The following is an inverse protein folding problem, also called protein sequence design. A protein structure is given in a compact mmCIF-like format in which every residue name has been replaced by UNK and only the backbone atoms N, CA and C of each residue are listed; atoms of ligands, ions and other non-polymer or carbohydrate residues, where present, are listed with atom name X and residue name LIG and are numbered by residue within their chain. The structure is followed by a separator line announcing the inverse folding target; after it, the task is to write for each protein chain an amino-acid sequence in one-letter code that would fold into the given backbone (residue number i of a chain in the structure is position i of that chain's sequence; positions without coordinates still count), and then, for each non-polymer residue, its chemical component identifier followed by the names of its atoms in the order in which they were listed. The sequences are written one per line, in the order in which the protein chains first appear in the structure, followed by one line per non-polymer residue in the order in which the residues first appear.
data_IF_320468459867
#
_entry.id   IF_320468459867
#
_cell.length_a   1.000
_cell.length_b   1.000
_cell.length_c   1.000
_cell.angle_alpha   90.00
_cell.angle_beta   90.00
_cell.angle_gamma   90.00
#
_symmetry.space_group_name_H-M   'P 1'
#
loop_
_entity.id
_entity.type
_entity.pdbx_description
1 polymer ?
#
# COMPACT_ATOMS: atom_id res chain seq x y z
N UNK A 1 -31.18 33.12 36.87
CA UNK A 1 -30.46 32.04 36.63
C UNK A 1 -31.28 31.32 35.23
N UNK A 2 -32.19 31.48 34.57
CA UNK A 2 -32.59 31.21 33.04
C UNK A 2 -31.36 31.84 32.12
N UNK A 3 -30.53 32.78 32.27
CA UNK A 3 -29.85 33.51 31.69
C UNK A 3 -28.20 33.17 31.76
N UNK A 4 -28.29 32.37 33.05
CA UNK A 4 -26.95 31.36 32.64
C UNK A 4 -26.50 30.30 32.38
N UNK A 5 -28.11 30.02 31.99
CA UNK A 5 -27.49 28.30 30.68
C UNK A 5 -27.60 28.54 29.75
N UNK A 6 -28.20 29.47 29.09
CA UNK A 6 -27.72 30.07 28.05
C UNK A 6 -26.30 30.30 27.66
N UNK A 7 -25.52 30.96 28.55
CA UNK A 7 -24.07 31.13 28.14
C UNK A 7 -23.46 30.11 28.51
N UNK A 8 -23.72 29.23 29.14
CA UNK A 8 -23.21 27.70 29.27
C UNK A 8 -23.18 26.98 28.27
N UNK A 9 -24.67 26.75 27.40
CA UNK A 9 -24.82 26.22 26.50
C UNK A 9 -23.69 26.51 25.18
N UNK A 10 -23.63 28.24 25.13
CA UNK A 10 -22.52 28.55 24.08
C UNK A 10 -21.31 28.35 24.03
N UNK A 11 -20.63 27.66 24.94
CA UNK A 11 -19.62 27.49 25.53
C UNK A 11 -18.92 25.77 25.06
N UNK A 12 -19.88 25.25 24.47
CA UNK A 12 -19.78 24.05 24.16
C UNK A 12 -19.44 23.65 23.01
N UNK A 13 -19.94 24.89 21.84
CA UNK A 13 -19.99 24.58 20.63
C UNK A 13 -18.79 24.97 19.93
N UNK A 14 -17.43 25.12 20.37
CA UNK A 14 -16.21 25.41 19.78
C UNK A 14 -15.19 24.61 19.72
N UNK A 15 -15.53 23.45 20.27
CA UNK A 15 -14.39 22.54 19.75
C UNK A 15 -14.85 21.27 18.79
N UNK A 16 -15.16 22.06 17.85
CA UNK A 16 -15.62 21.30 16.51
C UNK A 16 -13.88 22.03 15.67
N UNK A 17 -12.83 20.70 16.31
CA UNK A 17 -11.79 20.55 15.09
C UNK A 17 -11.90 20.05 14.32
N UNK A 18 -12.47 20.97 13.53
CA UNK A 18 -11.68 20.79 11.91
C UNK A 18 -10.47 20.07 12.03
N UNK A 19 -10.40 18.72 11.97
CA UNK A 19 -9.08 17.19 11.27
C UNK A 19 -8.66 18.05 9.93
N UNK A 20 -7.97 18.66 10.13
CA UNK A 20 -7.72 18.56 8.58
C UNK A 20 -6.98 17.21 8.15
N UNK A 21 -7.82 16.76 7.17
CA UNK A 21 -7.84 15.91 6.40
C UNK A 21 -6.73 15.80 5.15
N UNK A 22 -5.64 15.03 4.57
CA UNK A 22 -5.14 14.86 4.13
C UNK A 22 -5.42 13.94 2.58
N UNK A 23 -5.02 13.81 1.68
CA UNK A 23 -5.68 13.00 0.56
C UNK A 23 -4.12 12.39 -0.30
N UNK A 24 -3.77 11.24 -0.73
CA UNK A 24 -2.91 10.59 -1.68
C UNK A 24 -3.90 9.88 -2.51
N UNK A 25 -3.19 9.96 -4.32
CA UNK A 25 -3.72 9.43 -5.23
C UNK A 25 -2.37 9.17 -5.94
N UNK A 26 -2.44 8.21 -6.79
CA UNK A 26 -1.76 7.66 -7.38
C UNK A 26 -1.79 7.12 -8.91
N UNK A 27 -0.66 6.97 -9.85
CA UNK A 27 -1.02 5.60 -10.46
C UNK A 27 -0.22 4.69 -10.64
N UNK A 28 -0.33 3.67 -10.65
CA UNK A 28 0.61 2.56 -10.58
C UNK A 28 0.50 1.68 -11.90
N UNK A 29 1.83 1.84 -12.81
CA UNK A 29 2.05 1.35 -14.34
C UNK A 29 2.82 0.32 -14.37
N UNK A 30 3.43 -0.34 -15.03
CA UNK A 30 4.03 -1.15 -15.47
C UNK A 30 5.37 -0.58 -16.19
N UNK A 31 6.42 -0.89 -15.50
CA UNK A 31 7.98 -0.43 -16.40
C UNK A 31 7.79 -0.41 -18.00
N UNK A 32 7.72 -2.14 -18.28
CA UNK A 32 7.46 -2.43 -19.88
C UNK A 32 6.56 -3.08 -20.25
N UNK A 33 6.52 -2.80 -21.72
CA UNK A 33 7.16 -2.47 -22.46
C UNK A 33 6.42 -0.71 -23.26
N UNK A 34 5.33 -0.78 -22.80
CA UNK A 34 3.95 0.61 -23.41
C UNK A 34 3.87 1.40 -21.73
N UNK A 35 4.26 1.12 -20.54
CA UNK A 35 3.83 1.98 -19.39
C UNK A 35 2.34 2.03 -19.41
N UNK A 36 1.86 0.77 -19.79
CA UNK A 36 0.72 0.08 -19.04
C UNK A 36 0.17 0.38 -18.06
N UNK A 37 -0.91 1.03 -17.63
CA UNK A 37 -1.68 1.29 -16.43
C UNK A 37 -2.34 -0.20 -15.70
N UNK A 38 -1.41 -0.52 -13.98
CA UNK A 38 -1.83 -1.82 -14.12
C UNK A 38 -3.17 -2.00 -12.67
N UNK A 39 -3.95 -2.09 -13.32
CA UNK A 39 -5.42 -2.44 -13.14
C UNK A 39 -5.66 -3.47 -11.83
N UNK A 40 -6.51 -2.90 -10.84
CA UNK A 40 -6.58 -4.04 -9.86
C UNK A 40 -5.22 -4.80 -9.07
N UNK A 41 -4.37 -3.78 -9.11
CA UNK A 41 -3.23 -4.19 -8.33
C UNK A 41 -3.63 -3.76 -6.88
N UNK A 42 -3.03 -4.13 -6.11
CA UNK A 42 -2.52 -3.91 -4.49
C UNK A 42 -2.22 -2.48 -4.18
N UNK A 43 -2.13 -2.01 -2.87
CA UNK A 43 -1.51 -0.92 -2.57
C UNK A 43 -1.65 -0.99 -0.89
N UNK A 44 -1.00 -0.71 -0.14
CA UNK A 44 -1.35 -1.08 1.30
C UNK A 44 -0.65 0.04 2.57
N UNK A 45 -0.60 0.68 3.28
CA UNK A 45 -0.02 1.40 4.15
C UNK A 45 0.34 0.95 5.34
N UNK A 46 1.45 0.11 5.61
CA UNK A 46 2.09 -0.63 6.51
C UNK A 46 1.27 -0.58 8.05
N UNK A 47 1.77 1.10 8.05
CA UNK A 47 1.16 1.84 9.48
C UNK A 47 -0.29 1.83 9.97
N UNK A 48 -1.11 1.62 9.22
CA UNK A 48 -2.36 1.41 9.18
C UNK A 48 -2.89 0.50 8.75
N UNK A 49 -2.41 -0.52 8.04
CA UNK A 49 -3.25 -1.46 7.66
C UNK A 49 -4.31 -1.13 6.41
N UNK A 50 -4.29 0.12 6.42
CA UNK A 50 -5.33 0.70 5.02
C UNK A 50 -4.85 0.01 3.84
N UNK A 51 -5.85 -0.48 2.93
CA UNK A 51 -5.71 -1.07 1.45
C UNK A 51 -6.48 -0.44 0.86
N UNK A 52 -6.15 -0.18 -0.84
CA UNK A 52 -6.73 0.17 -1.84
C UNK A 52 -6.32 -0.63 -3.19
N UNK A 53 -7.20 -0.71 -4.12
CA UNK A 53 -7.12 -1.67 -5.25
C UNK A 53 -7.22 -0.50 -6.27
N UNK A 54 -6.14 -0.45 -7.52
CA UNK A 54 -6.35 0.51 -8.37
C UNK A 54 -7.29 -0.21 -9.42
N UNK A 55 -7.97 1.32 -9.96
CA UNK A 55 -8.89 1.07 -11.02
C UNK A 55 -8.56 0.76 -12.74
N UNK A 56 -9.19 0.19 -13.38
CA UNK A 56 -9.30 0.09 -14.74
C UNK A 56 -7.70 1.07 -15.25
N UNK A 57 -7.81 2.53 -14.81
CA UNK A 57 -7.01 3.24 -15.14
C UNK A 57 -5.17 3.03 -14.19
N UNK A 58 -5.13 2.12 -13.41
CA UNK A 58 -4.03 2.14 -12.84
C UNK A 58 -4.09 3.37 -11.70
N UNK A 59 -5.54 3.78 -11.73
CA UNK A 59 -5.38 4.64 -10.64
C UNK A 59 -5.70 4.22 -8.88
N UNK A 60 -5.09 4.74 -7.37
CA UNK A 60 -5.71 4.59 -6.22
C UNK A 60 -5.69 5.56 -5.82
N UNK A 61 -6.33 5.98 -4.55
CA UNK A 61 -6.38 7.13 -3.61
C UNK A 61 -6.98 6.56 -2.06
N UNK A 62 -5.97 7.19 -1.18
CA UNK A 62 -6.30 7.29 0.03
C UNK A 62 -6.97 8.68 0.87
N UNK A 63 -7.79 8.61 1.13
CA UNK A 63 -8.38 9.52 1.98
C UNK A 63 -7.98 9.40 3.27
N UNK A 64 -8.78 10.71 4.16
CA UNK A 64 -8.46 10.68 5.90
C UNK A 64 -6.92 10.28 6.12
N UNK A 65 -5.90 10.75 5.68
CA UNK A 65 -4.78 10.70 6.32
C UNK A 65 -4.35 11.59 6.71
N UNK A 66 -3.62 11.46 8.54
CA UNK A 66 -3.43 12.68 8.88
C UNK A 66 -1.65 12.49 8.64
N UNK A 67 -1.02 13.79 9.35
CA UNK A 67 0.16 14.46 8.96
C UNK A 67 0.86 13.18 9.47
N UNK A 68 1.95 12.66 8.56
CA UNK A 68 3.09 11.99 9.10
C UNK A 68 3.71 11.14 7.95
N UNK A 69 4.89 10.08 7.99
CA UNK A 69 5.40 9.71 7.49
C UNK A 69 4.39 7.93 6.90
N UNK A 70 4.65 7.85 5.54
CA UNK A 70 3.91 6.29 5.46
C UNK A 70 4.66 5.47 4.71
N UNK A 71 4.64 4.43 5.24
CA UNK A 71 5.08 3.38 4.23
C UNK A 71 4.08 2.57 2.91
N UNK A 72 3.99 2.80 1.84
CA UNK A 72 3.10 2.62 0.67
C UNK A 72 3.66 1.14 0.00
N UNK A 73 3.35 -0.23 0.08
CA UNK A 73 3.70 -1.39 -0.50
C UNK A 73 3.11 -1.51 -1.75
N UNK A 74 3.24 -1.58 -2.76
CA UNK A 74 2.66 -1.89 -3.79
C UNK A 74 3.00 -3.17 -4.33
N UNK A 75 1.45 -3.96 -5.03
CA UNK A 75 2.05 -4.93 -5.40
C UNK A 75 0.97 -5.63 -6.00
N UNK A 76 1.85 -6.42 -6.86
CA UNK A 76 0.74 -7.33 -8.12
C UNK A 76 1.28 -8.52 -8.54
N UNK A 77 0.07 -9.28 -9.32
CA UNK A 77 0.52 -10.36 -9.32
C UNK A 77 1.10 -10.88 -10.41
N UNK A 78 2.80 -11.29 -10.70
CA UNK A 78 3.92 -10.97 -11.30
C UNK A 78 5.06 -10.09 -11.22
N UNK A 79 4.57 -9.34 -10.46
CA UNK A 79 5.28 -8.19 -10.33
C UNK A 79 5.99 -8.47 -9.05
N UNK A 80 7.51 -7.31 -8.82
CA UNK A 80 8.00 -7.24 -7.96
C UNK A 80 7.44 -6.12 -6.89
N UNK A 81 6.68 -6.82 -5.61
CA UNK A 81 6.36 -5.80 -4.56
C UNK A 81 7.40 -4.79 -3.93
N UNK A 82 7.34 -3.27 -4.36
CA UNK A 82 8.19 -1.96 -3.68
C UNK A 82 7.34 -1.51 -2.57
N UNK A 83 8.20 -1.23 -1.72
CA UNK A 83 7.84 -0.26 -1.01
C UNK A 83 8.77 1.18 -0.82
N UNK A 84 7.65 1.70 -0.71
CA UNK A 84 8.06 2.97 -0.95
C UNK A 84 7.78 4.60 0.64
N UNK A 85 8.09 4.87 1.16
CA UNK A 85 7.86 5.87 2.04
C UNK A 85 7.75 7.41 1.68
N UNK A 86 6.56 7.93 2.13
CA UNK A 86 5.74 9.10 1.47
C UNK A 86 5.85 9.51 2.66
N UNK A 87 6.31 11.17 2.69
CA UNK A 87 5.47 12.04 3.91
C UNK A 87 4.37 12.91 3.09
N UNK A 88 3.47 12.39 3.98
CA UNK A 88 2.26 13.22 3.90
C UNK A 88 2.12 14.66 4.66
N UNK A 89 1.73 15.64 4.36
CA UNK A 89 1.27 16.91 4.55
C UNK A 89 0.15 17.72 4.95
N UNK A 90 -0.63 18.06 6.27
CA UNK A 90 -1.06 18.73 6.44
C UNK A 90 -2.25 19.41 5.11
N UNK A 91 -3.26 19.41 4.72
CA UNK A 91 -3.83 20.15 3.62
C UNK A 91 -3.26 19.96 2.22
N UNK A 92 -2.89 19.05 2.06
CA UNK A 92 -1.92 18.67 0.41
C UNK A 92 -2.62 17.48 0.10
N UNK A 93 -3.08 17.51 -1.25
CA UNK A 93 -3.37 16.73 -2.04
C UNK A 93 -1.82 16.46 -3.01
N UNK A 94 -1.78 15.01 -2.32
CA UNK A 94 -0.25 14.25 -2.59
C UNK A 94 -0.50 13.53 -4.14
N UNK A 95 0.26 13.30 -5.19
CA UNK A 95 0.22 12.55 -6.58
C UNK A 95 1.28 11.94 -6.87
N UNK A 96 1.00 10.57 -6.70
CA UNK A 96 2.26 9.73 -7.16
C UNK A 96 2.17 9.03 -8.56
N UNK A 97 3.27 8.55 -9.27
CA UNK A 97 3.47 7.77 -10.17
C UNK A 97 4.09 6.80 -9.86
N UNK A 98 4.20 5.18 -9.63
CA UNK A 98 4.70 4.71 -9.18
C UNK A 98 5.01 3.17 -10.45
N UNK A 99 6.19 2.91 -10.73
CA UNK A 99 6.11 1.59 -11.79
C UNK A 99 6.45 0.49 -11.26
N UNK A 100 6.09 -0.60 -11.64
CA UNK A 100 6.23 -1.97 -11.04
C UNK A 100 6.94 -2.67 -12.59
N UNK A 101 7.76 -3.60 -11.87
CA UNK A 101 8.86 -4.52 -12.98
C UNK A 101 8.28 -5.67 -12.76
N UNK A 102 8.02 -6.49 -13.56
CA UNK A 102 7.90 -8.02 -13.60
C UNK A 102 9.04 -8.81 -12.86
N UNK A 103 8.59 -10.11 -12.02
CA UNK A 103 9.11 -10.58 -11.12
C UNK A 103 10.14 -11.41 -12.47
N UNK A 104 11.43 -11.40 -12.57
CA UNK A 104 12.49 -11.91 -12.81
C UNK A 104 12.56 -13.17 -11.57
N UNK A 105 11.52 -14.03 -11.64
CA UNK A 105 11.81 -15.13 -11.09
C UNK A 105 12.30 -16.44 -11.99
N UNK A 106 13.52 -16.03 -12.66
CA UNK A 106 14.40 -17.14 -13.67
C UNK A 106 13.70 -18.76 -13.32
N UNK A 107 13.13 -19.27 -14.57
CA UNK A 107 12.96 -20.78 -14.43
C UNK A 107 14.10 -21.77 -13.74
N UNK A 108 15.56 -20.78 -13.54
CA UNK A 108 16.27 -22.03 -13.61
C UNK A 108 16.05 -22.04 -11.89
N UNK A 109 15.88 -20.81 -11.20
CA UNK A 109 15.63 -21.04 -9.72
C UNK A 109 14.55 -21.90 -9.45
N UNK A 110 13.43 -21.84 -10.20
CA UNK A 110 12.49 -22.87 -9.52
C UNK A 110 12.78 -24.14 -10.16
N UNK A 111 13.55 -24.71 -10.77
CA UNK A 111 13.91 -26.14 -11.31
C UNK A 111 15.29 -26.15 -10.09
N UNK A 112 16.07 -25.67 -9.64
CA UNK A 112 17.09 -25.88 -8.80
C UNK A 112 16.51 -26.06 -7.68
N UNK A 113 15.15 -25.34 -7.09
CA UNK A 113 14.81 -25.85 -6.12
C UNK A 113 13.67 -27.18 -5.77
N UNK A 114 13.26 -27.44 -7.15
CA UNK A 114 12.69 -28.77 -7.62
C UNK A 114 13.55 -29.69 -7.19
N UNK A 115 14.59 -29.60 -8.06
CA UNK A 115 16.17 -30.71 -8.01
C UNK A 115 16.74 -31.33 -6.32
N UNK A 116 16.65 -29.65 -5.63
CA UNK A 116 16.67 -30.10 -4.30
C UNK A 116 16.06 -30.67 -3.38
N UNK A 117 14.70 -30.80 -4.02
CA UNK A 117 13.42 -31.48 -3.05
C UNK A 117 13.75 -32.79 -3.42
N UNK A 118 13.86 -33.12 -4.44
CA UNK A 118 13.82 -34.75 -4.84
C UNK A 118 15.52 -35.34 -4.50
N UNK A 119 16.44 -34.47 -4.09
CA UNK A 119 17.74 -35.10 -3.39
C UNK A 119 17.37 -35.56 -2.12
N UNK A 120 16.29 -35.24 -1.59
CA UNK A 120 16.06 -35.24 0.10
C UNK A 120 15.39 -36.72 0.77
N UNK A 121 15.40 -38.12 -0.48
CA UNK A 121 14.86 -39.03 0.21
C UNK A 121 15.62 -40.01 -0.27
N UNK A 122 16.75 -40.00 -0.69
CA UNK A 122 17.96 -40.85 -0.70
C UNK A 122 18.65 -41.00 0.63
N UNK A 123 18.23 -41.20 1.78
CA UNK A 123 18.88 -41.99 2.95
C UNK A 123 18.93 -43.30 2.15
N UNK A 124 20.14 -44.01 2.81
CA UNK A 124 20.79 -45.66 2.56
C UNK A 124 20.27 -46.00 3.69
N UNK A 125 18.86 -46.48 3.82
CA UNK A 125 18.54 -47.40 4.79
C UNK A 125 19.92 -48.62 5.16
N UNK A 126 20.29 -48.24 6.08
CA UNK A 126 21.38 -49.51 6.70
C UNK A 126 20.74 -50.09 7.69
N UNK A 127 19.88 -51.51 6.67
CA UNK A 127 19.39 -52.07 7.53
C UNK A 127 20.32 -53.20 7.87
N UNK A 128 21.08 -53.22 8.96
CA UNK A 128 21.88 -54.68 9.93
C UNK A 128 20.72 -55.48 10.23
#
# INVERSE_FOLDING_TARGET
MRRIIFLFAFFISTFAFAQETSSISGVLMDVEPNNEPLKFAKVSIKETGKEAFTDENGVFKFENLTEGTYTFEYSFVGYETQEVKTKISNDKKTHITMFLSTSTVSFDDILLTLDRADKKDDRPTNSN
#
